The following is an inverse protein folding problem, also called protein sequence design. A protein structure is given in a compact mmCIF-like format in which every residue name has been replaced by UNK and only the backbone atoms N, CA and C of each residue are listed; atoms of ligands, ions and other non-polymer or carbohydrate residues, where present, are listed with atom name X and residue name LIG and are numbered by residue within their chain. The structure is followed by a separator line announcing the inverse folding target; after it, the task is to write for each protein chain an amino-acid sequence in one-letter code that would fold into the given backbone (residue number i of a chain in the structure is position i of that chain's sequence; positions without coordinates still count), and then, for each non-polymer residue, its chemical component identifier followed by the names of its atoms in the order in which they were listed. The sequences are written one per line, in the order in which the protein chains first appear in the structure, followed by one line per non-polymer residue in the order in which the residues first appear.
data_IF_958258877964
#
_entry.id   IF_958258877964
#
_cell.length_a   1.000
_cell.length_b   1.000
_cell.length_c   1.000
_cell.angle_alpha   90.00
_cell.angle_beta   90.00
_cell.angle_gamma   90.00
#
_symmetry.space_group_name_H-M   'P 1'
#
loop_
_entity.id
_entity.type
_entity.pdbx_description
1 polymer ?
#
# COMPACT_ATOMS: atom_id res chain seq x y z
N UNK A 1 85.14 -6.23 9.30
CA UNK A 1 84.00 -6.60 9.46
C UNK A 1 82.38 -5.95 8.65
N UNK A 2 82.46 -4.92 8.23
CA UNK A 2 80.68 -4.60 7.58
C UNK A 2 80.73 -4.79 6.02
N UNK A 3 81.13 -5.75 5.34
CA UNK A 3 81.49 -6.04 4.48
C UNK A 3 79.84 -7.17 3.92
N UNK A 4 79.47 -7.07 4.88
CA UNK A 4 77.91 -8.84 5.09
C UNK A 4 76.71 -8.03 5.89
N UNK A 5 76.92 -6.74 6.78
CA UNK A 5 75.99 -6.15 6.68
C UNK A 5 74.96 -5.34 5.96
N UNK A 6 75.58 -5.45 4.43
CA UNK A 6 74.67 -4.51 3.77
C UNK A 6 74.09 -5.60 3.06
N UNK A 7 74.76 -6.73 2.57
CA UNK A 7 73.46 -7.89 2.13
C UNK A 7 72.44 -8.51 3.26
N UNK A 8 73.06 -8.56 4.29
CA UNK A 8 71.87 -8.95 5.18
C UNK A 8 70.63 -7.88 5.69
N UNK A 9 71.00 -6.71 5.60
CA UNK A 9 69.85 -5.29 5.00
C UNK A 9 69.25 -5.55 4.28
N UNK A 10 69.93 -5.84 3.05
CA UNK A 10 68.66 -5.90 2.17
C UNK A 10 68.24 -7.42 1.90
N UNK A 11 68.46 -8.55 2.70
CA UNK A 11 67.60 -9.46 2.55
C UNK A 11 66.90 -9.45 3.69
N UNK A 12 66.78 -8.44 4.85
CA UNK A 12 65.94 -8.16 5.84
C UNK A 12 64.47 -7.00 5.67
N UNK A 13 64.67 -6.38 4.81
CA UNK A 13 63.88 -5.49 3.37
C UNK A 13 63.26 -5.97 3.01
N UNK A 14 64.01 -6.84 2.13
CA UNK A 14 62.96 -8.13 0.96
C UNK A 14 61.94 -8.82 2.04
N UNK A 15 62.50 -9.85 3.18
CA UNK A 15 61.45 -10.20 3.86
C UNK A 15 60.13 -9.18 4.44
N UNK A 16 60.69 -8.18 4.94
CA UNK A 16 59.76 -7.08 5.53
C UNK A 16 58.19 -6.60 4.11
N UNK A 17 59.08 -6.66 3.04
CA UNK A 17 58.24 -6.09 1.63
C UNK A 17 56.68 -7.06 1.58
N UNK A 18 57.48 -8.86 1.88
CA UNK A 18 57.33 -9.81 1.48
C UNK A 18 55.91 -10.41 2.51
N UNK A 19 55.80 -9.13 3.86
CA UNK A 19 54.29 -9.37 4.80
C UNK A 19 53.09 -9.25 3.58
N UNK A 20 52.19 -10.26 3.22
CA UNK A 20 50.80 -10.07 2.56
C UNK A 20 50.43 -9.07 3.99
N UNK A 21 50.20 -7.67 3.28
CA UNK A 21 49.35 -6.97 4.11
C UNK A 21 48.04 -7.58 3.89
N UNK A 22 47.72 -7.78 4.97
CA UNK A 22 46.28 -8.75 5.08
C UNK A 22 45.43 -6.97 4.84
N UNK A 23 45.12 -7.21 3.54
CA UNK A 23 43.93 -5.82 3.05
C UNK A 23 42.95 -6.01 4.14
N UNK A 24 42.82 -5.04 4.94
CA UNK A 24 41.68 -4.60 5.37
C UNK A 24 40.58 -4.87 4.76
N UNK A 25 39.52 -6.10 5.34
CA UNK A 25 38.24 -6.30 4.88
C UNK A 25 37.59 -4.87 4.50
N UNK A 26 36.92 -4.74 3.92
CA UNK A 26 36.45 -3.88 3.16
C UNK A 26 34.90 -3.54 4.75
N UNK A 27 34.45 -2.81 4.68
CA UNK A 27 33.24 -2.42 5.44
C UNK A 27 32.14 -2.48 4.89
N UNK A 28 31.03 -2.76 5.19
CA UNK A 28 29.53 -2.82 4.49
C UNK A 28 29.31 -1.54 3.74
N UNK A 29 29.52 -0.49 4.72
CA UNK A 29 29.25 1.03 4.47
C UNK A 29 30.09 1.27 2.95
N UNK A 30 31.66 0.78 3.17
CA UNK A 30 32.21 0.95 1.78
C UNK A 30 31.58 0.16 0.78
N UNK A 31 30.91 -0.73 0.48
CA UNK A 31 30.12 -1.57 -0.34
C UNK A 31 29.34 -0.93 -0.83
N UNK A 32 28.07 -0.45 0.12
CA UNK A 32 26.86 0.66 -0.25
C UNK A 32 27.59 1.88 -0.82
N UNK A 33 28.59 2.44 -0.25
CA UNK A 33 28.89 4.05 -0.80
C UNK A 33 29.67 3.84 -2.13
N UNK A 34 29.86 2.53 -2.56
CA UNK A 34 30.79 2.21 -4.07
C UNK A 34 29.95 0.78 -4.63
N UNK A 35 28.86 0.95 -5.45
CA UNK A 35 28.27 -0.47 -6.01
C UNK A 35 29.26 -1.34 -6.90
N UNK A 36 30.22 -0.68 -7.60
CA UNK A 36 31.15 -1.37 -8.58
C UNK A 36 32.21 -2.08 -7.90
N UNK A 37 32.64 -1.58 -6.77
CA UNK A 37 33.20 -2.28 -5.39
C UNK A 37 31.93 -3.81 -4.80
N UNK A 38 31.41 -3.67 -4.79
CA UNK A 38 30.65 -4.08 -4.42
C UNK A 38 30.00 -5.61 -5.31
N UNK A 39 29.87 -5.07 -6.46
CA UNK A 39 29.89 -6.09 -7.48
C UNK A 39 31.22 -7.17 -7.92
N UNK A 40 32.17 -6.49 -7.91
CA UNK A 40 33.66 -7.22 -7.84
C UNK A 40 34.06 -7.84 -7.05
N UNK A 41 33.06 -7.99 -6.03
CA UNK A 41 33.86 -8.42 -5.04
C UNK A 41 32.36 -9.54 -4.66
N UNK A 42 31.63 -9.29 -5.04
CA UNK A 42 30.20 -10.26 -5.17
C UNK A 42 30.97 -11.51 -6.26
N UNK A 43 31.22 -10.93 -7.14
CA UNK A 43 31.98 -12.08 -8.33
C UNK A 43 33.54 -12.75 -8.07
N UNK A 44 34.01 -12.04 -7.43
CA UNK A 44 35.15 -13.36 -6.25
C UNK A 44 34.42 -14.06 -5.50
N UNK A 45 34.02 -13.52 -4.52
CA UNK A 45 33.31 -14.55 -3.72
C UNK A 45 32.24 -15.86 -4.20
N UNK A 46 32.06 -15.79 -5.58
CA UNK A 46 31.45 -16.89 -6.59
C UNK A 46 32.39 -17.71 -6.76
N UNK A 47 33.65 -17.31 -7.09
CA UNK A 47 34.52 -18.25 -7.76
C UNK A 47 34.92 -19.10 -7.27
N UNK A 48 35.02 -19.11 -5.77
CA UNK A 48 35.82 -19.99 -5.23
C UNK A 48 34.36 -19.96 -3.79
N UNK A 49 33.67 -20.50 -4.05
CA UNK A 49 32.61 -20.54 -2.46
C UNK A 49 32.81 -21.45 -1.47
N UNK A 50 33.19 -22.40 -1.48
CA UNK A 50 33.86 -22.94 -0.30
C UNK A 50 34.53 -22.32 0.45
N UNK A 51 35.41 -21.73 0.06
CA UNK A 51 36.93 -21.22 0.96
C UNK A 51 36.31 -19.99 1.09
N UNK A 52 35.46 -19.16 -0.04
CA UNK A 52 35.11 -17.51 0.84
C UNK A 52 33.65 -17.21 1.72
N UNK A 53 33.60 -18.60 2.37
CA UNK A 53 32.24 -18.38 2.55
C UNK A 53 32.25 -18.05 4.08
N UNK A 54 33.46 -17.85 4.80
CA UNK A 54 33.56 -17.37 6.24
C UNK A 54 34.29 -16.07 5.98
N UNK A 55 35.28 -15.76 5.29
CA UNK A 55 36.18 -15.02 4.52
C UNK A 55 34.97 -13.42 4.65
N UNK A 56 35.48 -12.37 5.39
CA UNK A 56 34.71 -10.97 5.81
C UNK A 56 34.55 -10.43 4.87
N UNK A 57 35.65 -10.22 3.92
CA UNK A 57 34.55 -9.01 2.81
C UNK A 57 33.53 -9.88 1.82
N UNK A 58 33.63 -11.07 2.22
CA UNK A 58 32.35 -11.80 1.36
C UNK A 58 31.50 -11.66 2.58
N UNK A 59 31.55 -11.71 3.37
CA UNK A 59 30.07 -11.29 4.54
C UNK A 59 29.34 -10.40 4.58
N UNK A 60 30.87 -9.06 4.49
CA UNK A 60 30.18 -7.95 4.56
C UNK A 60 29.52 -7.20 3.22
N UNK A 61 30.01 -8.14 1.92
CA UNK A 61 29.51 -7.83 0.53
C UNK A 61 28.08 -8.27 1.10
N UNK A 62 27.77 -9.91 0.97
CA UNK A 62 26.63 -10.24 0.97
C UNK A 62 25.43 -9.71 1.65
N UNK A 63 26.00 -9.19 2.96
CA UNK A 63 25.43 -8.31 3.45
C UNK A 63 24.60 -6.63 3.13
N UNK A 64 25.41 -6.23 2.34
CA UNK A 64 25.56 -4.91 2.11
C UNK A 64 24.37 -5.47 0.68
N UNK A 65 24.38 -6.23 0.12
CA UNK A 65 23.34 -6.47 -1.13
C UNK A 65 22.20 -6.96 -0.27
N UNK A 66 21.93 -7.23 0.74
CA UNK A 66 20.64 -7.95 1.73
C UNK A 66 20.54 -5.92 1.82
N UNK A 67 21.02 -5.13 2.45
CA UNK A 67 20.31 -3.94 2.55
C UNK A 67 19.99 -3.33 1.54
N UNK A 68 20.63 -3.35 0.35
CA UNK A 68 20.42 -2.59 -0.98
C UNK A 68 18.58 -3.44 -1.41
N UNK A 69 18.60 -4.64 -1.54
CA UNK A 69 17.48 -5.53 -1.56
C UNK A 69 16.18 -4.84 -0.14
N UNK A 70 16.68 -4.72 0.70
CA UNK A 70 15.40 -4.27 1.68
C UNK A 70 14.95 -3.04 1.12
N UNK A 71 16.38 -2.32 0.95
CA UNK A 71 15.71 -1.00 0.34
C UNK A 71 14.68 -0.65 -0.99
N UNK A 72 14.90 -1.71 -1.95
CA UNK A 72 14.89 -1.57 -3.43
C UNK A 72 13.31 -2.46 -3.06
N UNK A 73 12.70 -3.37 -2.09
CA UNK A 73 11.95 -3.99 -1.32
C UNK A 73 10.83 -2.65 -0.77
N UNK A 74 11.38 -1.88 -0.24
CA UNK A 74 11.08 -1.05 0.74
C UNK A 74 10.38 0.20 -0.41
N UNK A 75 11.11 0.74 -1.25
CA UNK A 75 10.48 1.64 -2.48
C UNK A 75 9.61 1.37 -3.22
N UNK A 76 9.50 -0.10 -3.30
CA UNK A 76 8.80 -0.80 -4.41
C UNK A 76 7.09 -0.65 -3.65
N UNK A 77 6.93 -0.99 -2.36
CA UNK A 77 5.59 -1.12 -1.67
C UNK A 77 5.66 0.30 -1.38
N UNK A 78 5.93 1.26 -1.47
CA UNK A 78 5.57 2.49 -1.05
C UNK A 78 5.38 3.17 -2.92
N UNK A 79 5.41 2.74 -3.69
CA UNK A 79 5.40 3.34 -4.84
C UNK A 79 3.73 2.73 -5.24
N UNK A 80 3.46 0.75 -4.93
CA UNK A 80 2.51 0.56 -4.94
C UNK A 80 1.30 1.26 -4.01
N UNK A 81 1.30 1.01 -2.91
CA UNK A 81 0.80 1.83 -1.70
C UNK A 81 0.39 3.51 -2.24
N UNK A 82 1.24 4.38 -3.25
CA UNK A 82 0.91 5.52 -4.02
C UNK A 82 0.08 5.91 -4.50
N UNK A 83 0.36 4.50 -5.60
CA UNK A 83 -0.69 4.23 -6.94
C UNK A 83 -2.23 3.38 -6.18
N UNK A 84 -2.16 2.66 -5.59
CA UNK A 84 -3.12 2.40 -4.93
C UNK A 84 -3.94 3.71 -4.08
N UNK A 85 -3.39 4.67 -3.35
CA UNK A 85 -3.92 5.52 -3.09
C UNK A 85 -4.45 6.69 -3.85
N UNK A 86 -3.54 6.72 -5.05
CA UNK A 86 -4.23 7.81 -6.64
C UNK A 86 -5.55 6.81 -6.74
N UNK A 87 -5.34 5.91 -7.29
CA UNK A 87 -6.71 5.03 -7.35
C UNK A 87 -7.82 5.06 -6.76
N UNK A 88 -8.08 4.78 -5.41
CA UNK A 88 -8.52 5.31 -4.42
C UNK A 88 -9.32 6.38 -4.22
N UNK A 89 -8.64 7.80 -4.78
CA UNK A 89 -8.73 8.70 -4.74
C UNK A 89 -9.89 9.17 -5.86
N UNK A 90 -9.16 8.58 -7.32
CA UNK A 90 -9.94 8.73 -8.58
C UNK A 90 -11.28 8.34 -8.56
N UNK A 91 -11.44 6.40 -7.65
CA UNK A 91 -12.71 6.02 -7.57
C UNK A 91 -13.86 6.84 -7.08
N UNK A 92 -13.35 7.41 -5.22
CA UNK A 92 -13.90 8.27 -5.23
C UNK A 92 -15.05 9.74 -5.45
N UNK A 93 -13.49 10.40 -6.30
CA UNK A 93 -14.12 11.52 -7.14
C UNK A 93 -15.31 11.17 -8.61
N UNK A 94 -14.94 9.76 -8.96
CA UNK A 94 -16.21 9.09 -9.97
C UNK A 94 -17.08 9.00 -9.30
N UNK A 95 -17.34 8.42 -8.51
CA UNK A 95 -18.36 8.01 -7.81
C UNK A 95 -19.10 9.39 -6.91
N UNK A 96 -18.61 10.34 -6.33
CA UNK A 96 -19.10 11.50 -6.18
C UNK A 96 -19.92 12.72 -7.38
N UNK A 97 -19.32 12.13 -8.64
CA UNK A 97 -19.43 13.34 -9.54
C UNK A 97 -20.61 11.86 -10.27
N UNK A 98 -20.59 10.75 -10.29
CA UNK A 98 -21.85 10.26 -10.64
C UNK A 98 -23.33 10.23 -9.96
N UNK A 99 -22.88 10.27 -8.55
CA UNK A 99 -24.42 10.47 -7.40
C UNK A 99 -24.53 11.93 -7.91
N UNK A 100 -24.22 13.12 -8.00
CA UNK A 100 -24.25 14.37 -8.26
C UNK A 100 -25.13 14.03 -9.24
N UNK A 101 -24.76 13.60 -10.56
CA UNK A 101 -25.51 13.70 -11.62
C UNK A 101 -27.05 13.25 -12.15
N UNK A 102 -27.08 12.02 -11.02
CA UNK A 102 -27.93 11.42 -10.93
C UNK A 102 -29.15 11.89 -10.22
N UNK A 103 -28.53 13.06 -8.73
CA UNK A 103 -29.23 14.04 -8.30
C UNK A 103 -29.92 14.92 -9.23
N UNK A 104 -29.10 15.83 -10.18
CA UNK A 104 -29.56 16.67 -10.92
C UNK A 104 -30.45 16.40 -11.99
N UNK A 105 -30.55 14.77 -12.12
CA UNK A 105 -31.07 13.94 -13.57
C UNK A 105 -32.59 13.95 -12.82
N UNK A 106 -32.74 13.46 -11.36
CA UNK A 106 -33.67 13.45 -10.36
C UNK A 106 -34.78 15.10 -10.25
N UNK A 107 -33.86 15.76 -9.83
CA UNK A 107 -34.26 16.98 -9.93
C UNK A 107 -35.23 17.67 -11.49
N UNK A 108 -34.48 17.55 -12.71
CA UNK A 108 -35.02 17.94 -13.89
C UNK A 108 -36.10 16.86 -14.31
N UNK A 109 -36.19 15.67 -13.62
CA UNK A 109 -37.58 15.03 -14.11
C UNK A 109 -38.49 15.22 -13.68
N UNK A 110 -38.07 16.04 -11.87
CA UNK A 110 -39.07 16.44 -11.04
C UNK A 110 -39.68 17.57 -11.77
N UNK A 111 -38.90 18.48 -12.51
CA UNK A 111 -39.31 19.56 -12.43
C UNK A 111 -40.18 19.62 -13.93
N UNK A 112 -39.45 18.56 -14.94
CA UNK A 112 -40.35 18.21 -16.21
C UNK A 112 -41.75 17.40 -15.73
N UNK A 113 -41.91 16.75 -14.80
CA UNK A 113 -43.23 16.31 -14.13
C UNK A 113 -44.30 17.38 -13.57
N UNK A 114 -43.35 18.70 -13.18
CA UNK A 114 -44.61 19.35 -12.34
C UNK A 114 -44.93 20.14 -13.48
N UNK A 115 -43.91 20.42 -14.75
CA UNK A 115 -44.25 21.24 -15.71
C UNK A 115 -45.66 20.83 -16.52
N UNK A 116 -45.70 19.42 -17.09
CA UNK A 116 -46.49 18.40 -17.49
C UNK A 116 -47.83 18.71 -16.81
N UNK A 117 -47.67 17.97 -15.24
CA UNK A 117 -48.59 18.26 -14.75
C UNK A 117 -49.68 19.57 -14.34
N UNK A 118 -48.56 20.73 -14.23
CA UNK A 118 -49.39 22.01 -14.43
C UNK A 118 -49.66 22.79 -15.69
N UNK A 119 -49.24 21.81 -16.96
CA UNK A 119 -49.87 21.80 -18.33
C UNK A 119 -51.24 21.03 -18.77
N UNK A 120 -51.63 20.42 -18.10
CA UNK A 120 -52.76 19.36 -17.82
C UNK A 120 -53.55 19.76 -17.66
N UNK A 121 -53.28 20.05 -16.04
CA UNK A 121 -54.35 19.87 -15.32
C UNK A 121 -54.78 21.62 -14.49
N UNK A 122 -53.90 22.57 -14.78
CA UNK A 122 -53.89 24.59 -14.31
C UNK A 122 -53.07 24.46 -13.05
N UNK A 123 -52.91 25.56 -11.97
CA UNK A 123 -52.04 25.21 -10.79
C UNK A 123 -52.28 24.48 -10.47
N UNK A 124 -51.18 23.75 -9.82
CA UNK A 124 -51.26 22.71 -8.85
C UNK A 124 -51.82 23.01 -7.85
N UNK A 125 -52.88 22.06 -7.27
CA UNK A 125 -52.75 22.06 -6.17
C UNK A 125 -51.27 22.20 -4.86
N UNK A 126 -51.55 22.55 -3.48
CA UNK A 126 -50.36 23.40 -2.96
C UNK A 126 -49.41 22.17 -2.80
N UNK A 127 -48.31 22.21 -2.45
CA UNK A 127 -47.51 20.75 -1.42
C UNK A 127 -48.59 20.22 -0.55
N UNK A 128 -48.85 19.25 -0.08
CA UNK A 128 -49.56 18.94 0.75
C UNK A 128 -48.00 18.40 1.91
N UNK A 129 -48.21 19.65 2.77
CA UNK A 129 -46.76 20.29 3.70
C UNK A 129 -47.75 18.46 4.81
N UNK A 130 -46.92 17.88 5.29
CA UNK A 130 -47.24 16.82 5.83
C UNK A 130 -48.08 17.51 7.25
N UNK A 131 -49.42 18.06 7.03
CA UNK A 131 -50.48 17.59 8.28
C UNK A 131 -50.54 16.38 8.26
N UNK A 132 -50.55 16.54 9.66
CA UNK A 132 -50.76 14.79 10.38
C UNK A 132 -52.27 15.27 10.39
N UNK A 133 -52.71 14.61 9.45
CA UNK A 133 -53.91 14.83 9.20
C UNK A 133 -54.43 12.89 9.69
N UNK A 134 -54.49 12.97 11.12
CA UNK A 134 -55.23 12.35 11.50
C UNK A 134 -55.90 11.19 10.47
N UNK A 135 -55.75 9.97 10.21
CA UNK A 135 -56.11 9.28 9.10
C UNK A 135 -57.25 8.47 9.87
N UNK A 136 -58.71 8.90 10.31
CA UNK A 136 -59.53 8.77 11.00
C UNK A 136 -60.42 8.06 9.69
N UNK A 137 -60.56 7.24 9.49
CA UNK A 137 -61.58 6.67 8.83
C UNK A 137 -61.01 5.78 7.50
N UNK A 138 -60.07 4.65 7.46
CA UNK A 138 -60.27 3.73 5.81
C UNK A 138 -59.90 2.48 6.82
N UNK A 139 -59.98 1.60 7.89
CA UNK A 139 -59.43 0.58 7.85
C UNK A 139 -60.28 -0.51 7.45
N UNK A 140 -60.15 -1.47 6.10
CA UNK A 140 -60.76 -2.53 5.92
C UNK A 140 -61.02 -3.30 7.38
N UNK A 141 -62.19 -3.29 7.59
CA UNK A 141 -62.62 -4.13 9.01
C UNK A 141 -62.69 -5.67 8.83
N UNK A 142 -61.49 -5.83 9.91
CA UNK A 142 -61.08 -7.38 9.81
C UNK A 142 -62.78 -8.06 10.75
N UNK A 143 -63.30 -8.78 10.48
CA UNK A 143 -64.44 -9.60 10.79
C UNK A 143 -63.49 -10.80 12.02
N UNK A 144 -63.60 -10.03 13.00
CA UNK A 144 -63.37 -11.37 14.06
C UNK A 144 -64.66 -11.86 14.70
N UNK A 145 -64.76 -13.37 14.56
CA UNK A 145 -65.91 -14.38 14.84
C UNK A 145 -65.81 -13.63 16.68
N UNK A 146 -67.22 -13.33 17.30
CA UNK A 146 -67.43 -13.62 18.61
C UNK A 146 -67.85 -15.09 18.81
N UNK A 147 -66.40 -15.91 19.18
CA UNK A 147 -67.04 -17.27 20.14
C UNK A 147 -67.80 -16.43 21.43
N UNK A 148 -69.03 -16.93 21.12
CA UNK A 148 -70.17 -16.84 22.42
C UNK A 148 -69.94 -18.04 23.59
N UNK A 149 -69.35 -17.67 24.82
CA UNK A 149 -69.86 -18.07 26.17
C UNK A 149 -70.00 -19.14 26.26
N UNK A 150 -69.00 -19.84 27.13
CA UNK A 150 -69.26 -20.55 28.11
C UNK A 150 -70.26 -21.06 28.93
N UNK A 151 -70.87 -21.86 29.23
CA UNK A 151 -71.38 -22.55 30.81
C UNK A 151 -71.00 -24.16 30.88
N UNK A 152 -71.53 -23.97 32.50
CA UNK A 152 -70.84 -24.40 33.48
C UNK A 152 -70.17 -25.69 33.79
N UNK A 153 -69.49 -26.12 34.55
CA UNK A 153 -69.24 -26.94 35.74
C UNK A 153 -69.84 -28.59 35.30
N UNK A 154 -69.08 -29.50 35.34
CA UNK A 154 -68.86 -30.58 36.37
C UNK A 154 -67.76 -31.34 36.49
#
# INVERSE_FOLDING_TARGET
MPRYLIPLLIAALGLAACEKEELRARSVQEFLDNPMLLEAAMLRCQRDRPEMRYDKECINAREAVRVVEAEEDAARRADREAESEEKRRALRRMQEAQDEARRRAAEQERLRQEAEYHAQFGEAPPPQDAQAEELEGNLPGAIVPEDEDEPPGR
#
